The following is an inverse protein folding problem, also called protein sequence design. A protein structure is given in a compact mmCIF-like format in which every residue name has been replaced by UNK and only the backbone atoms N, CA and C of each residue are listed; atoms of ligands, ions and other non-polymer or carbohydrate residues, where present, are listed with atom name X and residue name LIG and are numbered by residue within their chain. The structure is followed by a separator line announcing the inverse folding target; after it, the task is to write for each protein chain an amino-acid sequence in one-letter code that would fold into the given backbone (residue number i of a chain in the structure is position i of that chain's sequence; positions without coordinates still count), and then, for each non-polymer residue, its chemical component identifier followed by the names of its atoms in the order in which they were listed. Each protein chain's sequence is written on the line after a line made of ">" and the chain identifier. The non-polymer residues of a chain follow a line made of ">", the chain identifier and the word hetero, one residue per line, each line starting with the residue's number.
data_IF_832425254629
#
_entry.id   IF_832425254629
#
_cell.length_a   1.000
_cell.length_b   1.000
_cell.length_c   1.000
_cell.angle_alpha   90.00
_cell.angle_beta   90.00
_cell.angle_gamma   90.00
#
_symmetry.space_group_name_H-M   'P 1'
#
loop_
_entity.id
_entity.type
_entity.pdbx_description
1 polymer ?
#
# COMPACT_ATOMS: atom_id res chain seq x y z
N UNK A 1 -4.20 1.80 -7.77
CA UNK A 1 -3.84 2.64 -6.23
C UNK A 1 -4.18 2.29 -5.07
N UNK A 2 -2.67 1.66 -4.13
CA UNK A 2 -3.51 0.90 -2.88
C UNK A 2 -3.98 -0.45 -3.09
N UNK A 3 -4.24 -1.42 -2.30
CA UNK A 3 -5.25 -2.67 -2.41
C UNK A 3 -6.27 -2.77 -1.66
N UNK A 4 -7.46 -2.93 -1.77
CA UNK A 4 -8.82 -3.14 -1.67
C UNK A 4 -8.64 -3.33 -0.05
N UNK A 5 -8.87 -3.28 1.06
CA UNK A 5 -8.75 -3.76 2.67
C UNK A 5 -9.66 -5.12 2.85
N UNK A 6 -10.54 -4.95 2.04
CA UNK A 6 -12.14 -5.70 1.81
C UNK A 6 -11.21 -7.20 1.24
N UNK A 7 -10.41 -7.22 0.76
CA UNK A 7 -9.68 -8.03 0.09
C UNK A 7 -8.76 -9.17 1.44
N UNK A 8 -8.19 -8.45 2.10
CA UNK A 8 -7.30 -8.69 3.22
C UNK A 8 -8.20 -9.82 4.57
N UNK A 9 -7.79 -10.82 4.92
CA UNK A 9 -7.96 -11.80 5.88
C UNK A 9 -7.19 -11.22 7.43
N UNK A 10 -8.66 -10.72 8.05
CA UNK A 10 -8.43 -10.21 9.24
C UNK A 10 -8.69 -8.40 9.29
N UNK A 11 -8.35 -7.97 10.62
CA UNK A 11 -8.04 -6.56 10.67
C UNK A 11 -7.02 -6.00 10.11
N UNK A 12 -6.84 -4.85 9.26
CA UNK A 12 -5.62 -4.55 8.93
C UNK A 12 -5.45 -3.27 9.68
N UNK A 13 -4.34 -2.94 10.33
CA UNK A 13 -3.63 -1.64 10.74
C UNK A 13 -3.88 -0.47 10.51
N UNK A 14 -4.44 0.29 11.14
CA UNK A 14 -5.05 1.62 10.54
C UNK A 14 -3.56 2.30 9.68
N UNK A 15 -2.38 2.22 10.49
CA UNK A 15 -1.24 3.10 10.14
C UNK A 15 -0.55 2.39 8.90
N UNK A 16 -1.15 0.82 8.41
CA UNK A 16 -0.85 0.29 6.80
C UNK A 16 -1.43 0.98 5.91
N UNK A 17 -2.79 1.58 6.53
CA UNK A 17 -3.87 2.07 5.04
C UNK A 17 -3.21 3.56 4.77
N UNK A 18 -3.10 4.21 3.75
CA UNK A 18 -2.79 5.21 2.82
C UNK A 18 -4.23 5.75 2.82
N UNK A 19 -3.90 7.39 3.22
CA UNK A 19 -4.96 8.06 3.91
C UNK A 19 -5.63 8.86 2.44
N UNK A 20 -4.78 8.81 1.57
CA UNK A 20 -5.53 9.26 0.27
C UNK A 20 -6.29 8.60 -0.06
N UNK A 21 -5.98 7.15 -0.54
CA UNK A 21 -6.74 6.39 -1.50
C UNK A 21 -7.40 5.16 -0.90
N UNK A 22 -7.61 5.86 0.69
CA UNK A 22 -8.12 4.58 1.76
C UNK A 22 -8.06 2.49 1.57
N UNK A 23 -6.77 2.54 0.92
CA UNK A 23 -6.32 1.24 0.65
C UNK A 23 -4.97 0.77 1.00
N UNK A 24 -5.11 -0.27 1.62
CA UNK A 24 -3.68 -0.69 2.23
C UNK A 24 -2.50 -0.25 1.02
N UNK A 25 -1.43 0.00 1.81
CA UNK A 25 -0.53 0.64 1.31
C UNK A 25 0.56 -0.43 0.17
N UNK A 26 0.56 0.54 -1.19
CA UNK A 26 1.30 -0.28 -2.52
C UNK A 26 2.58 0.49 -2.63
N UNK A 27 3.26 0.36 -2.56
CA UNK A 27 5.25 0.58 -2.99
C UNK A 27 5.04 2.32 -1.95
N UNK A 28 4.95 1.75 -0.46
CA UNK A 28 4.88 3.07 0.05
C UNK A 28 6.03 3.73 0.83
N UNK A 29 6.04 5.25 0.39
CA UNK A 29 6.91 6.20 0.82
C UNK A 29 6.20 7.03 1.95
N UNK A 30 7.48 7.40 2.68
CA UNK A 30 6.88 8.38 3.79
C UNK A 30 7.61 9.60 3.59
N UNK A 31 6.90 10.78 4.15
CA UNK A 31 7.78 12.03 4.37
C UNK A 31 8.49 12.05 5.67
N UNK A 32 9.42 12.52 5.83
CA UNK A 32 10.61 12.58 6.41
C UNK A 32 10.46 13.10 7.93
N UNK A 33 9.48 14.52 7.51
CA UNK A 33 9.34 14.84 8.86
C UNK A 33 7.71 14.75 9.69
N UNK A 34 7.39 14.11 8.96
CA UNK A 34 5.99 13.53 9.69
C UNK A 34 5.90 12.68 9.85
N UNK A 35 6.37 11.73 9.12
CA UNK A 35 6.53 10.30 9.20
C UNK A 35 5.24 9.90 8.55
N UNK A 36 4.63 10.26 7.89
CA UNK A 36 3.18 9.80 7.42
C UNK A 36 3.16 9.20 5.97
N UNK A 37 2.91 7.66 6.28
CA UNK A 37 3.29 7.00 4.73
C UNK A 37 2.13 7.19 3.84
N UNK A 38 2.56 6.76 2.36
CA UNK A 38 1.43 6.71 1.39
C UNK A 38 1.51 6.00 0.50
N UNK A 39 0.66 5.12 -0.22
CA UNK A 39 1.22 5.13 -1.54
C UNK A 39 1.76 5.45 -2.55
N UNK A 40 3.04 5.23 -3.16
CA UNK A 40 3.93 6.01 -4.08
C UNK A 40 3.01 6.81 -5.07
N UNK A 41 2.41 6.18 -6.15
CA UNK A 41 1.15 6.89 -7.06
C UNK A 41 0.85 7.63 -6.08
N UNK A 42 0.49 7.72 -4.99
CA UNK A 42 -0.81 8.76 -4.62
C UNK A 42 -0.17 9.99 -3.79
N UNK A 43 0.85 9.71 -3.63
CA UNK A 43 1.54 10.77 -2.71
C UNK A 43 2.22 11.56 -4.23
N UNK A 44 2.98 11.00 -4.80
CA UNK A 44 3.38 11.33 -6.18
C UNK A 44 2.59 12.53 -7.08
N UNK A 45 1.46 12.03 -7.31
CA UNK A 45 0.14 12.51 -7.60
C UNK A 45 -0.06 14.27 -6.84
N UNK A 46 -0.34 14.20 -5.75
CA UNK A 46 -0.93 14.87 -4.91
C UNK A 46 0.36 16.04 -4.93
N UNK A 47 1.49 15.85 -4.59
CA UNK A 47 2.51 16.40 -4.71
C UNK A 47 2.87 17.40 -5.69
N UNK A 48 2.73 16.65 -6.94
CA UNK A 48 2.62 17.12 -8.36
C UNK A 48 1.59 18.51 -8.45
N UNK A 49 0.32 18.40 -7.60
CA UNK A 49 -0.21 19.62 -7.52
C UNK A 49 -0.65 20.75 -6.46
N UNK A 50 0.07 20.06 -5.11
CA UNK A 50 0.25 20.68 -3.86
C UNK A 50 1.40 20.39 -3.22
N UNK A 51 2.68 20.62 -2.96
CA UNK A 51 3.79 20.11 -2.35
C UNK A 51 3.87 20.47 -0.67
N UNK A 52 3.10 19.49 -0.07
CA UNK A 52 2.52 19.31 1.31
C UNK A 52 1.65 17.98 1.69
N UNK A 53 2.30 17.77 2.85
CA UNK A 53 1.33 16.66 3.14
C UNK A 53 0.23 16.36 3.04
N UNK A 54 -0.65 15.16 2.86
CA UNK A 54 -1.80 15.57 2.89
C UNK A 54 -2.73 15.31 4.37
N UNK A 55 -2.00 14.58 5.17
CA UNK A 55 -2.39 14.81 6.94
C UNK A 55 -1.97 16.18 7.35
N UNK A 56 -1.32 16.65 7.34
CA UNK A 56 -0.61 17.55 8.60
C UNK A 56 -0.40 19.08 7.33
N UNK A 57 -0.14 19.56 6.31
CA UNK A 57 -0.15 20.08 5.31
C UNK A 57 1.28 20.62 5.74
N UNK A 58 2.26 20.07 6.58
CA UNK A 58 3.48 19.89 6.22
C UNK A 58 4.74 20.07 4.96
N UNK A 59 5.23 21.31 4.56
CA UNK A 59 5.91 21.15 3.03
C UNK A 59 6.86 19.91 3.15
N UNK A 60 6.17 19.37 1.65
CA UNK A 60 6.99 17.68 1.21
C UNK A 60 7.34 17.91 -0.68
N UNK A 61 8.66 17.74 -0.65
CA UNK A 61 8.81 17.54 -1.79
C UNK A 61 8.93 15.62 -2.37
N UNK A 62 8.80 15.54 -4.19
CA UNK A 62 9.22 14.39 -4.43
C UNK A 62 10.78 13.73 -3.90
N UNK A 63 11.56 14.51 -3.84
CA UNK A 63 13.07 14.07 -3.53
C UNK A 63 12.86 14.00 -1.98
N UNK A 64 12.24 14.47 -1.67
CA UNK A 64 12.55 14.16 0.13
C UNK A 64 12.05 12.78 0.59
N UNK A 65 10.80 11.80 -0.58
CA UNK A 65 10.22 11.04 0.32
C UNK A 65 11.05 10.04 0.22
N UNK A 66 11.04 9.18 1.69
CA UNK A 66 11.43 8.16 1.64
C UNK A 66 11.17 6.46 1.39
N UNK A 67 11.44 5.45 1.12
CA UNK A 67 10.96 4.26 1.50
C UNK A 67 10.11 3.73 2.73
N UNK A 68 8.99 3.65 3.46
CA UNK A 68 9.02 3.64 4.54
C UNK A 68 10.20 2.77 5.58
N UNK A 69 10.57 2.55 7.41
CA UNK A 69 11.07 1.60 7.35
C UNK A 69 10.31 0.34 7.71
N UNK A 70 11.46 -0.66 7.35
CA UNK A 70 11.47 -2.08 7.43
C UNK A 70 10.69 -2.44 8.62
N UNK A 71 10.53 -2.14 9.20
CA UNK A 71 9.52 -2.76 10.06
C UNK A 71 7.71 -3.03 9.82
N UNK A 72 7.38 -1.49 8.90
CA UNK A 72 5.96 -1.20 8.07
C UNK A 72 6.61 -2.13 7.02
N UNK A 73 7.35 -2.37 6.07
CA UNK A 73 7.49 -3.45 5.39
C UNK A 73 7.57 -4.73 5.67
N UNK A 74 8.10 -5.50 6.96
CA UNK A 74 7.72 -6.69 7.20
C UNK A 74 6.11 -6.76 7.61
N UNK A 75 5.41 -5.49 8.29
CA UNK A 75 4.09 -5.77 8.66
C UNK A 75 2.79 -6.09 7.56
N UNK A 76 3.61 -5.04 6.16
CA UNK A 76 2.67 -5.57 4.65
C UNK A 76 2.94 -6.54 4.65
N UNK A 77 4.02 -7.25 4.45
CA UNK A 77 4.58 -8.47 3.87
C UNK A 77 3.26 -10.00 4.31
N UNK A 78 3.47 -9.48 5.50
CA UNK A 78 2.67 -10.62 6.63
C UNK A 78 1.15 -10.37 6.67
N UNK A 79 0.48 -9.13 5.87
CA UNK A 79 -0.56 -9.71 5.86
C UNK A 79 -1.36 -10.51 4.42
N UNK A 80 -2.45 -11.00 4.96
CA UNK A 80 -2.98 -12.19 4.51
C UNK A 80 -4.13 -11.72 3.03
N UNK A 81 -3.82 -12.10 2.15
CA UNK A 81 -4.88 -11.59 1.10
C UNK A 81 -5.19 -12.55 0.14
N UNK A 82 -6.60 -12.55 -0.37
CA UNK A 82 -7.06 -13.45 -1.03
C UNK A 82 -6.69 -13.09 -2.72
N UNK A 83 -6.27 -13.39 -3.70
CA UNK A 83 -5.67 -13.68 -4.89
C UNK A 83 -7.26 -12.70 -5.77
N UNK A 84 -6.14 -11.34 -6.50
CA UNK A 84 -6.99 -11.10 -7.76
C UNK A 84 -7.98 -11.70 -8.73
N UNK A 85 -7.98 -12.57 -8.91
CA UNK A 85 -8.90 -13.83 -9.78
C UNK A 85 -9.64 -14.45 -9.02
N UNK A 86 -10.28 -14.19 -7.20
CA UNK A 86 -10.99 -14.92 -6.51
C UNK A 86 -12.27 -14.64 -7.52
N UNK A 87 -12.86 -13.56 -8.01
CA UNK A 87 -14.13 -14.03 -8.67
C UNK A 87 -14.22 -14.89 -10.22
N UNK A 88 -13.46 -15.26 -10.37
CA UNK A 88 -12.88 -16.24 -11.86
C UNK A 88 -12.74 -17.62 -10.92
N UNK A 89 -12.64 -17.84 -9.44
CA UNK A 89 -12.59 -19.08 -9.33
C UNK A 89 -11.34 -19.05 -8.31
N UNK A 90 -10.55 -18.73 -7.94
CA UNK A 90 -9.01 -19.03 -7.68
C UNK A 90 -9.35 -18.51 -5.91
N UNK A 91 -9.21 -19.59 -5.21
CA UNK A 91 -9.33 -19.58 -3.67
C UNK A 91 -7.87 -19.27 -2.79
N UNK A 92 -7.05 -18.89 -3.34
CA UNK A 92 -5.65 -18.79 -3.00
C UNK A 92 -5.73 -17.58 -1.91
N UNK A 93 -5.70 -17.76 -0.22
CA UNK A 93 -5.54 -17.54 0.30
C UNK A 93 -3.64 -16.80 0.70
N UNK A 94 -2.91 -15.67 0.55
CA UNK A 94 -1.70 -16.33 0.35
C UNK A 94 -1.00 -14.77 1.21
N UNK A 95 0.26 -14.48 1.23
CA UNK A 95 1.07 -12.99 2.42
C UNK A 95 0.88 -12.09 0.51
N UNK A 96 0.91 -11.15 1.13
CA UNK A 96 0.67 -10.06 0.48
C UNK A 96 2.09 -9.63 -0.85
N UNK A 97 3.33 -10.13 -0.03
CA UNK A 97 5.07 -10.60 -0.66
C UNK A 97 4.65 -11.39 -1.75
N UNK A 98 3.89 -12.64 -1.58
CA UNK A 98 3.99 -13.23 -2.33
C UNK A 98 3.07 -13.57 -3.53
N UNK A 99 1.81 -12.17 -3.42
CA UNK A 99 0.44 -12.45 -4.38
C UNK A 99 0.88 -11.55 -5.68
N UNK A 100 2.16 -11.14 -6.39
CA UNK A 100 2.91 -10.96 -7.40
C UNK A 100 3.29 -12.19 -8.23
N UNK A 101 4.13 -12.85 -7.60
CA UNK A 101 4.69 -14.33 -7.85
C UNK A 101 3.34 -15.20 -7.92
N UNK A 102 1.89 -15.18 -7.23
CA UNK A 102 1.07 -15.96 -7.62
C UNK A 102 0.20 -15.71 -8.60
N UNK A 103 0.18 -14.40 -9.01
CA UNK A 103 -0.74 -13.87 -9.70
C UNK A 103 -0.14 -13.97 -11.23
N UNK A 104 1.30 -14.32 -11.38
CA UNK A 104 2.00 -14.79 -12.85
C UNK A 104 1.62 -16.33 -13.25
N UNK A 105 1.54 -17.04 -12.16
CA UNK A 105 0.87 -18.78 -12.30
C UNK A 105 -0.46 -19.01 -11.78
N UNK A 106 -1.04 -18.52 -11.83
CA UNK A 106 -2.34 -18.14 -11.60
C UNK A 106 -3.25 -18.78 -13.15
N UNK A 107 -3.97 -19.74 -12.75
CA UNK A 107 -4.80 -21.02 -13.52
C UNK A 107 -6.01 -20.01 -13.55
N UNK A 108 -6.19 -18.87 -13.14
CA UNK A 108 -7.17 -18.50 -13.29
C UNK A 108 -7.38 -16.93 -13.99
N UNK A 109 -5.72 -16.27 -14.36
CA UNK A 109 -5.68 -15.66 -15.16
C UNK A 109 -6.43 -15.52 -16.62
#
# INVERSE_FOLDING_TARGET
>A
MGFEIKRFQGDVDEELICPICSGVLEDPLQAPTCEHAFCRACITEWISRQPTCPVDRQAVTASQLRPVPRILRNLLSRLCTSCDNAPHGCNAVLKLDSLASHLVECEFN
#
